data_IF_449141340312
#
_entry.id   IF_449141340312
#
_cell.length_a   1.000
_cell.length_b   1.000
_cell.length_c   1.000
_cell.angle_alpha   90.00
_cell.angle_beta   90.00
_cell.angle_gamma   90.00
#
_symmetry.space_group_name_H-M   'P 1'
#
loop_
_entity.id
_entity.type
_entity.pdbx_description
1 polymer ?
#
# COMPACT_ATOMS: atom_id res chain seq x y z
N UNK A 1 -14.55 11.67 29.80
CA UNK A 1 -15.78 10.86 30.18
C UNK A 1 -16.64 11.66 30.94
N UNK A 2 -17.39 12.32 29.91
CA UNK A 2 -18.39 13.37 30.74
C UNK A 2 -19.82 12.97 31.52
N UNK A 3 -19.84 11.67 32.34
CA UNK A 3 -19.80 11.35 33.07
C UNK A 3 -20.14 11.51 34.65
N UNK A 4 -18.93 11.74 34.63
CA UNK A 4 -18.50 11.92 36.14
C UNK A 4 -17.85 13.47 36.34
N UNK A 5 -18.01 14.31 35.32
CA UNK A 5 -17.38 16.16 35.88
C UNK A 5 -18.71 17.06 35.92
N UNK A 6 -19.97 16.42 35.65
CA UNK A 6 -21.35 17.01 35.45
C UNK A 6 -21.27 18.50 34.91
N UNK A 7 -20.44 18.09 33.44
CA UNK A 7 -20.03 19.54 32.59
C UNK A 7 -21.32 19.87 31.47
N UNK A 8 -21.84 20.93 32.17
CA UNK A 8 -23.15 21.01 31.14
C UNK A 8 -23.09 21.36 29.78
N UNK A 9 -22.92 20.76 28.84
CA UNK A 9 -23.19 20.52 27.77
C UNK A 9 -24.16 22.07 26.84
N UNK A 10 -24.66 22.93 27.78
CA UNK A 10 -25.36 24.03 27.12
C UNK A 10 -25.02 25.16 27.11
N UNK A 11 -23.89 25.05 28.16
CA UNK A 11 -23.29 26.55 28.40
C UNK A 11 -22.28 26.90 26.65
N UNK A 12 -22.54 27.75 26.59
CA UNK A 12 -21.51 28.56 25.66
C UNK A 12 -20.58 29.30 26.16
N UNK A 13 -19.20 28.99 25.29
CA UNK A 13 -18.13 29.95 25.63
C UNK A 13 -18.20 31.30 25.65
N UNK A 14 -17.84 31.98 27.37
CA UNK A 14 -17.88 33.48 27.06
C UNK A 14 -16.90 33.94 26.33
N UNK A 15 -17.13 35.09 25.85
CA UNK A 15 -16.30 35.76 24.95
C UNK A 15 -14.81 36.32 25.07
N UNK A 16 -14.59 36.27 26.94
CA UNK A 16 -14.01 36.67 27.65
C UNK A 16 -12.92 35.65 27.64
N UNK A 17 -12.68 34.15 26.76
CA UNK A 17 -11.26 33.46 26.92
C UNK A 17 -10.72 33.69 25.12
N UNK A 18 -9.42 33.77 25.30
CA UNK A 18 -8.74 34.25 23.85
C UNK A 18 -8.93 33.10 22.80
N UNK A 19 -9.71 32.30 23.31
CA UNK A 19 -10.15 31.66 21.50
C UNK A 19 -11.44 32.33 20.90
N UNK A 20 -10.50 32.37 19.49
CA UNK A 20 -11.40 32.94 18.17
C UNK A 20 -12.76 33.68 18.17
N UNK A 21 -12.46 34.94 18.05
CA UNK A 21 -13.93 35.72 18.26
C UNK A 21 -14.79 34.83 17.66
N UNK A 22 -14.87 34.67 16.69
CA UNK A 22 -15.52 33.84 16.33
C UNK A 22 -16.96 32.65 16.86
N UNK A 23 -16.05 31.59 17.87
CA UNK A 23 -16.65 30.77 17.80
C UNK A 23 -17.48 30.41 19.75
N UNK A 24 -17.56 31.68 19.89
CA UNK A 24 -18.55 32.12 21.33
C UNK A 24 -19.26 31.30 21.61
N UNK A 25 -20.21 31.89 20.52
CA UNK A 25 -21.90 31.36 20.73
C UNK A 25 -21.85 29.76 20.54
N UNK A 26 -21.19 28.98 20.16
CA UNK A 26 -21.38 27.51 19.90
C UNK A 26 -21.31 26.78 21.02
N UNK A 27 -22.34 25.78 20.98
CA UNK A 27 -21.98 24.90 22.05
C UNK A 27 -21.53 23.93 22.16
N UNK A 28 -20.96 23.22 22.87
CA UNK A 28 -19.98 22.12 23.36
C UNK A 28 -19.82 21.18 21.91
N UNK A 29 -21.15 20.75 21.73
CA UNK A 29 -21.36 20.07 20.33
C UNK A 29 -21.31 20.28 19.03
N UNK A 30 -21.56 21.68 19.12
CA UNK A 30 -20.91 22.62 17.58
C UNK A 30 -19.35 22.75 17.52
N UNK A 31 -18.59 23.37 18.55
CA UNK A 31 -16.76 22.89 18.81
C UNK A 31 -16.59 21.78 18.21
N UNK A 32 -17.30 20.61 18.55
CA UNK A 32 -17.11 19.38 18.11
C UNK A 32 -16.70 19.30 16.67
N UNK A 33 -15.04 19.49 16.72
CA UNK A 33 -14.84 18.81 15.09
C UNK A 33 -14.87 17.01 14.81
N UNK A 34 -15.03 16.60 15.39
CA UNK A 34 -14.63 15.15 15.42
C UNK A 34 -16.28 14.02 15.58
N UNK A 35 -16.47 13.41 14.70
CA UNK A 35 -17.68 12.71 14.65
C UNK A 35 -17.81 11.95 15.69
N UNK A 36 -16.75 11.21 16.21
CA UNK A 36 -16.77 10.24 17.63
C UNK A 36 -16.77 11.64 18.99
N UNK A 37 -16.87 12.69 19.18
CA UNK A 37 -16.75 13.51 20.05
C UNK A 37 -18.42 14.01 20.43
N UNK A 38 -19.03 14.36 18.87
CA UNK A 38 -20.40 14.34 18.33
C UNK A 38 -21.06 13.31 19.24
N UNK A 39 -20.63 12.15 18.58
CA UNK A 39 -21.67 10.68 19.18
C UNK A 39 -21.84 10.77 20.49
N UNK A 40 -20.80 11.01 21.40
CA UNK A 40 -20.72 11.18 22.81
C UNK A 40 -22.15 11.92 23.64
N UNK A 41 -21.83 13.27 22.96
CA UNK A 41 -23.40 13.71 22.95
C UNK A 41 -24.54 13.14 23.01
N UNK A 42 -24.44 12.69 21.66
CA UNK A 42 -25.85 11.68 21.33
C UNK A 42 -25.91 10.75 22.01
N UNK A 43 -25.29 10.08 22.35
CA UNK A 43 -25.41 8.59 23.28
C UNK A 43 -25.69 9.34 24.89
N UNK A 44 -25.25 10.25 25.09
CA UNK A 44 -25.18 11.16 26.70
C UNK A 44 -26.93 11.52 26.48
N UNK A 45 -27.40 11.82 25.55
CA UNK A 45 -29.15 12.16 25.22
C UNK A 45 -29.98 11.06 25.84
N UNK A 46 -29.42 9.76 24.64
CA UNK A 46 -30.09 8.84 24.95
C UNK A 46 -30.16 8.39 26.41
N UNK A 47 -28.81 8.50 27.27
CA UNK A 47 -28.66 7.45 28.25
C UNK A 47 -29.62 8.54 29.35
N UNK A 48 -29.46 10.14 29.05
CA UNK A 48 -29.83 10.77 30.42
C UNK A 48 -31.05 12.22 29.64
N UNK A 49 -32.04 11.56 28.69
CA UNK A 49 -32.38 12.69 28.28
C UNK A 49 -33.50 13.94 29.54
N UNK A 50 -33.80 13.31 30.17
CA UNK A 50 -33.93 14.79 31.61
C UNK A 50 -33.11 15.57 31.68
N UNK A 51 -31.81 15.18 31.76
CA UNK A 51 -30.91 16.16 32.57
C UNK A 51 -30.49 17.26 32.09
N UNK A 52 -30.70 17.76 30.90
CA UNK A 52 -30.45 18.98 30.62
C UNK A 52 -31.10 19.10 28.96
N UNK A 53 -31.34 20.06 28.39
CA UNK A 53 -32.12 20.57 27.26
C UNK A 53 -31.37 20.75 25.93
N UNK A 54 -31.53 19.22 25.43
CA UNK A 54 -30.48 18.67 24.27
C UNK A 54 -30.95 19.20 23.14
N UNK A 55 -32.15 19.27 22.78
CA UNK A 55 -32.02 20.06 21.42
C UNK A 55 -31.95 21.26 21.31
N UNK A 56 -32.78 22.33 22.48
CA UNK A 56 -32.83 23.74 22.09
C UNK A 56 -31.57 24.31 22.63
N UNK A 57 -30.94 24.16 23.70
CA UNK A 57 -29.90 24.61 24.09
C UNK A 57 -28.55 23.94 24.01
N UNK A 58 -28.47 22.82 23.77
CA UNK A 58 -27.24 22.25 23.48
C UNK A 58 -27.25 21.57 22.09
N UNK A 59 -28.24 21.74 21.12
CA UNK A 59 -28.30 21.47 19.23
C UNK A 59 -27.46 20.53 19.14
N UNK A 60 -28.64 18.90 20.43
CA UNK A 60 -27.68 18.02 19.79
C UNK A 60 -28.91 17.30 18.90
N UNK A 61 -29.04 16.85 17.56
CA UNK A 61 -30.24 16.75 16.49
C UNK A 61 -30.92 15.45 16.73
N UNK A 62 -29.82 13.91 17.64
CA UNK A 62 -30.90 13.14 17.94
C UNK A 62 -30.17 12.11 18.83
N UNK A 63 -30.78 11.48 19.58
CA UNK A 63 -30.24 10.58 20.45
C UNK A 63 -29.48 9.14 19.75
N UNK A 64 -28.50 8.65 19.93
CA UNK A 64 -27.83 7.65 19.32
C UNK A 64 -27.38 6.16 20.86
N UNK A 65 -28.06 5.23 20.68
CA UNK A 65 -27.85 4.60 21.97
C UNK A 65 -26.62 3.83 21.50
N UNK A 66 -25.89 3.55 23.16
CA UNK A 66 -24.37 3.11 23.43
C UNK A 66 -24.29 2.22 22.37
N UNK A 67 -25.54 1.26 22.64
CA UNK A 67 -25.32 0.14 21.90
C UNK A 67 -24.82 -0.24 20.29
N UNK A 68 -25.27 0.51 19.23
CA UNK A 68 -25.33 1.14 18.25
C UNK A 68 -24.12 1.60 17.67
N UNK A 69 -23.35 2.64 18.50
CA UNK A 69 -22.45 3.32 18.14
C UNK A 69 -21.05 2.05 19.10
N UNK A 70 -21.10 1.04 19.84
CA UNK A 70 -20.53 0.43 19.91
C UNK A 70 -19.96 -0.85 19.01
N UNK A 71 -21.39 -1.22 18.22
CA UNK A 71 -21.29 -1.76 17.46
C UNK A 71 -20.95 -1.51 15.95
N UNK A 72 -20.71 0.19 15.75
CA UNK A 72 -20.11 0.97 14.55
C UNK A 72 -18.90 0.55 15.19
N UNK A 73 -18.03 0.72 16.30
CA UNK A 73 -16.76 0.91 16.59
C UNK A 73 -16.33 -0.18 16.12
N UNK A 74 -16.59 -1.32 16.41
CA UNK A 74 -16.70 -2.88 16.70
C UNK A 74 -16.37 -3.30 15.07
N UNK A 75 -17.70 -2.54 14.02
CA UNK A 75 -17.41 -3.25 12.78
C UNK A 75 -16.48 -2.62 12.17
N UNK A 76 -15.76 -1.28 12.54
CA UNK A 76 -14.67 -0.60 11.32
C UNK A 76 -13.64 -1.18 12.41
N UNK A 77 -13.35 -1.16 13.57
CA UNK A 77 -12.29 -2.20 14.02
C UNK A 77 -11.60 -3.33 13.46
N UNK A 78 -12.86 -4.37 13.01
CA UNK A 78 -13.28 -5.43 12.44
C UNK A 78 -12.58 -5.59 11.02
N UNK A 79 -13.09 -4.18 10.10
CA UNK A 79 -12.56 -4.05 9.39
C UNK A 79 -11.32 -4.06 8.91
N UNK A 80 -10.79 -2.77 9.92
CA UNK A 80 -9.40 -2.59 9.71
C UNK A 80 -8.49 -3.88 10.28
N UNK A 81 -8.84 -4.22 11.05
CA UNK A 81 -8.19 -5.93 11.19
C UNK A 81 -7.59 -6.68 10.06
N UNK A 82 -8.72 -7.12 9.61
CA UNK A 82 -9.04 -7.64 8.12
C UNK A 82 -8.44 -7.25 7.11
N UNK A 83 -8.33 -5.87 7.32
CA UNK A 83 -7.32 -5.20 5.88
C UNK A 83 -5.85 -5.25 6.15
N UNK A 84 -5.34 -4.86 7.51
CA UNK A 84 -4.41 -5.25 8.08
C UNK A 84 -3.50 -6.37 8.14
N UNK A 85 -4.17 -7.70 8.29
CA UNK A 85 -3.87 -9.08 8.08
C UNK A 85 -3.86 -9.53 6.93
N UNK A 86 -5.02 -9.02 5.75
CA UNK A 86 -4.71 -9.52 4.12
C UNK A 86 -3.85 -8.30 3.68
N UNK A 87 -3.08 -7.27 4.17
CA UNK A 87 -1.77 -7.07 4.31
C UNK A 87 -0.51 -7.14 4.61
N UNK A 88 -0.77 -7.68 5.76
CA UNK A 88 0.57 -8.54 6.31
C UNK A 88 1.10 -9.91 5.60
N UNK A 89 -0.15 -10.55 4.90
CA UNK A 89 0.00 -11.84 4.46
C UNK A 89 0.37 -11.35 2.96
N UNK A 90 -0.13 -10.33 2.05
CA UNK A 90 0.59 -10.11 0.94
C UNK A 90 2.42 -9.67 1.23
N UNK A 91 2.47 -9.23 2.18
CA UNK A 91 3.87 -8.55 2.24
C UNK A 91 4.71 -9.99 2.46
N UNK A 92 4.67 -11.14 3.52
CA UNK A 92 5.05 -11.90 4.01
C UNK A 92 5.39 -12.96 2.57
N UNK A 93 4.14 -12.78 1.47
CA UNK A 93 4.68 -13.65 0.46
C UNK A 93 5.37 -12.93 -0.56
N UNK A 94 5.67 -11.69 -0.79
CA UNK A 94 5.85 -10.98 -0.90
C UNK A 94 7.70 -10.68 -0.70
N UNK A 95 8.06 -10.71 0.44
CA UNK A 95 9.33 -10.95 1.11
C UNK A 95 9.88 -12.49 1.05
N UNK A 96 9.21 -13.31 0.97
CA UNK A 96 8.94 -14.97 0.71
C UNK A 96 10.04 -14.72 -0.79
N UNK A 97 8.79 -14.75 -1.96
CA UNK A 97 9.00 -14.78 -3.40
C UNK A 97 10.34 -13.85 -3.37
N UNK A 98 10.92 -12.78 -2.56
CA UNK A 98 12.04 -11.91 -3.16
C UNK A 98 13.42 -12.76 -2.43
N UNK A 99 13.54 -13.26 -1.01
CA UNK A 99 14.37 -14.14 -0.80
C UNK A 99 14.40 -15.56 -1.67
N UNK A 100 13.71 -16.55 -2.62
CA UNK A 100 14.09 -17.51 -3.69
C UNK A 100 14.03 -16.61 -4.61
N UNK A 101 14.09 -15.22 -5.01
CA UNK A 101 14.13 -15.08 -5.94
C UNK A 101 15.64 -14.56 -5.95
N UNK A 102 16.05 -13.86 -4.83
CA UNK A 102 17.58 -13.71 -4.81
C UNK A 102 18.43 -14.77 -4.54
N UNK A 103 18.27 -16.06 -3.80
CA UNK A 103 19.06 -17.76 -3.90
C UNK A 103 18.98 -17.76 -4.65
N UNK A 104 17.71 -18.17 -5.78
CA UNK A 104 17.76 -18.54 -7.20
C UNK A 104 19.50 -17.89 -8.27
N UNK A 105 19.10 -16.26 -8.08
CA UNK A 105 20.40 -15.56 -8.74
C UNK A 105 21.70 -16.28 -8.22
N UNK A 106 21.64 -16.07 -6.80
CA UNK A 106 22.90 -16.61 -6.30
C UNK A 106 23.16 -17.81 -6.63
N UNK A 107 22.20 -18.65 -6.77
CA UNK A 107 22.75 -20.38 -7.56
C UNK A 107 23.26 -20.29 -8.83
N UNK A 108 22.73 -19.48 -9.47
CA UNK A 108 22.54 -19.63 -10.96
C UNK A 108 24.11 -18.54 -11.30
N UNK A 109 24.59 -17.37 -10.26
CA UNK A 109 25.75 -17.14 -10.55
C UNK A 109 26.72 -17.98 -10.30
N UNK A 110 26.72 -18.88 -8.95
CA UNK A 110 27.81 -19.77 -8.51
C UNK A 110 28.05 -20.57 -9.79
N UNK A 111 27.09 -21.36 -10.24
CA UNK A 111 27.11 -22.49 -11.71
C UNK A 111 27.76 -22.21 -12.33
N UNK A 112 27.26 -20.53 -13.42
CA UNK A 112 27.90 -19.88 -14.20
C UNK A 112 29.56 -19.58 -14.04
N UNK A 113 30.09 -19.57 -12.83
CA UNK A 113 31.34 -19.46 -12.35
C UNK A 113 31.78 -20.65 -12.25
N UNK A 114 31.62 -21.70 -11.90
CA UNK A 114 31.88 -23.01 -11.79
C UNK A 114 32.46 -23.70 -13.02
N UNK A 115 31.42 -23.75 -14.44
CA UNK A 115 31.17 -23.91 -15.58
C UNK A 115 32.31 -23.00 -16.63
N UNK A 116 32.16 -21.84 -16.16
CA UNK A 116 33.98 -21.06 -16.66
C UNK A 116 34.71 -21.66 -16.15
N UNK A 117 35.47 -21.67 -14.91
CA UNK A 117 36.59 -22.53 -14.45
C UNK A 117 36.84 -23.61 -14.97
N UNK A 118 36.27 -24.61 -15.14
CA UNK A 118 35.99 -25.81 -15.90
C UNK A 118 36.61 -25.49 -17.35
N UNK A 119 35.91 -24.47 -18.59
CA UNK A 119 35.84 -24.42 -19.38
C UNK A 119 37.34 -23.48 -19.63
N UNK A 120 37.85 -23.30 -18.82
CA UNK A 120 39.31 -22.60 -18.65
C UNK A 120 40.70 -23.90 -18.20
N UNK A 121 40.18 -24.64 -17.49
CA UNK A 121 41.21 -25.88 -17.71
C UNK A 121 40.78 -26.95 -18.66
N UNK A 122 40.46 -26.94 -19.34
CA UNK A 122 40.05 -27.80 -21.04
C UNK A 122 41.08 -27.41 -22.22
N UNK A 123 40.58 -25.69 -22.11
CA UNK A 123 41.09 -25.30 -23.18
C UNK A 123 43.18 -25.35 -22.98
N UNK A 124 43.61 -25.08 -21.85
CA UNK A 124 44.95 -25.04 -21.67
C UNK A 124 45.59 -26.51 -21.85
N UNK A 125 44.71 -27.81 -22.41
CA UNK A 125 45.48 -28.91 -22.47
C UNK A 125 44.90 -28.78 -24.08
N UNK A 126 44.65 -27.98 -25.43
CA UNK A 126 44.85 -28.32 -26.94
C UNK A 126 45.66 -26.88 -27.54
N UNK A 127 46.35 -26.67 -26.99
CA UNK A 127 47.42 -25.87 -27.49
C UNK A 127 49.18 -26.58 -27.92
N UNK A 128 48.63 -27.49 -29.04
CA UNK A 128 50.06 -28.08 -29.65
C UNK A 128 49.67 -27.86 -31.12
N UNK A 129 49.80 -26.81 -31.76
CA UNK A 129 50.54 -26.73 -33.22
C UNK A 129 50.84 -25.75 -33.76
N UNK A 130 51.99 -25.45 -33.95
CA UNK A 130 52.47 -24.63 -34.83
C UNK A 130 52.31 -24.54 -36.13
N UNK A 131 52.03 -23.42 -37.20
CA UNK A 131 51.95 -23.32 -38.27
C UNK A 131 50.70 -23.16 -39.09
N UNK A 132 50.38 -21.75 -39.56
CA UNK A 132 51.46 -20.86 -40.78
C UNK A 132 50.38 -20.31 -42.01
N UNK A 133 50.71 -18.76 -42.10
CA UNK A 133 49.85 -18.49 -43.22
C UNK A 133 48.91 -18.11 -43.65
N UNK A 134 48.11 -16.84 -43.63
CA UNK A 134 47.14 -17.04 -44.51
C UNK A 134 46.43 -15.54 -44.21
N UNK A 135 46.96 -14.48 -45.31
CA UNK A 135 46.33 -13.52 -45.49
C UNK A 135 45.05 -14.27 -45.88
N UNK A 136 43.58 -12.74 -45.67
CA UNK A 136 42.65 -12.87 -46.60
C UNK A 136 40.85 -12.29 -46.00
N UNK A 137 40.99 -10.88 -46.41
CA UNK A 137 39.52 -10.88 -46.71
C UNK A 137 38.32 -10.53 -45.69
N UNK A 138 38.09 -9.63 -45.52
CA UNK A 138 36.67 -9.11 -45.66
C UNK A 138 35.43 -9.53 -45.11
N UNK A 139 34.66 -8.74 -44.44
CA UNK A 139 33.21 -7.97 -44.57
C UNK A 139 31.92 -9.51 -43.96
N UNK A 140 31.72 -9.23 -42.61
CA UNK A 140 29.83 -9.52 -42.26
C UNK A 140 29.70 -8.95 -41.36
N UNK A 141 29.65 -8.28 -40.56
CA UNK A 141 28.27 -7.74 -39.38
C UNK A 141 27.00 -7.45 -39.79
N UNK A 142 25.80 -8.29 -39.87
CA UNK A 142 24.88 -7.56 -39.84
C UNK A 142 24.03 -7.87 -38.09
N UNK A 143 24.32 -6.14 -38.14
CA UNK A 143 23.26 -5.79 -36.74
C UNK A 143 22.31 -6.25 -36.93
N UNK A 144 22.46 -7.29 -35.30
CA UNK A 144 20.76 -7.99 -34.77
C UNK A 144 20.37 -7.14 -34.42
N UNK A 145 19.11 -6.01 -34.95
CA UNK A 145 18.27 -5.46 -34.40
C UNK A 145 17.15 -6.35 -34.57
N UNK A 146 17.43 -7.09 -33.25
CA UNK A 146 16.50 -7.95 -33.21
C UNK A 146 14.57 -7.62 -33.10
N UNK A 147 14.10 -8.09 -34.58
CA UNK A 147 12.52 -7.88 -34.27
C UNK A 147 11.83 -8.54 -33.47
N UNK A 148 11.13 -8.40 -31.77
CA UNK A 148 10.39 -9.21 -31.02
C UNK A 148 9.14 -9.32 -31.20
N UNK A 149 8.64 -8.56 -32.15
CA UNK A 149 7.26 -8.59 -32.45
C UNK A 149 6.50 -9.82 -33.12
N UNK A 150 7.32 -11.04 -33.33
CA UNK A 150 7.36 -12.25 -34.50
C UNK A 150 6.73 -13.18 -33.52
N UNK A 151 6.72 -13.46 -32.01
CA UNK A 151 6.59 -14.33 -31.08
C UNK A 151 5.14 -14.83 -30.27
N UNK A 152 4.04 -13.87 -30.23
CA UNK A 152 3.15 -13.88 -29.42
C UNK A 152 2.19 -15.40 -29.73
N UNK A 153 2.44 -16.20 -30.92
CA UNK A 153 1.53 -17.15 -31.57
C UNK A 153 1.81 -18.40 -30.88
N UNK A 154 2.91 -18.93 -30.02
CA UNK A 154 3.43 -19.97 -29.18
C UNK A 154 3.37 -19.83 -27.95
N UNK A 155 2.91 -18.99 -27.17
CA UNK A 155 2.96 -18.46 -25.77
C UNK A 155 1.47 -18.78 -24.88
N UNK A 156 1.76 -19.49 -24.37
CA UNK A 156 0.35 -19.85 -23.17
C UNK A 156 0.11 -18.08 -22.46
N UNK A 157 -1.86 -18.42 -22.78
CA UNK A 157 -2.58 -17.48 -22.02
C UNK A 157 -2.21 -16.77 -21.20
N UNK A 158 -1.08 -17.48 -20.26
CA UNK A 158 -0.61 -16.31 -18.36
C UNK A 158 0.32 -16.01 -18.74
N UNK A 159 0.97 -16.31 -19.74
CA UNK A 159 2.59 -15.50 -20.27
C UNK A 159 2.20 -14.55 -20.92
N UNK A 160 1.37 -14.34 -21.72
CA UNK A 160 0.83 -13.31 -22.89
C UNK A 160 0.14 -12.10 -21.69
N UNK A 161 -0.22 -12.52 -20.45
CA UNK A 161 -1.19 -11.86 -19.71
C UNK A 161 -0.35 -11.14 -18.58
N UNK A 162 1.00 -11.70 -18.64
CA UNK A 162 2.41 -11.18 -18.17
C UNK A 162 2.64 -10.18 -18.85
N UNK A 163 3.17 -10.69 -20.58
CA UNK A 163 3.69 -9.61 -21.23
C UNK A 163 3.02 -8.31 -21.38
N UNK A 164 1.50 -8.48 -21.62
CA UNK A 164 0.54 -7.33 -20.93
C UNK A 164 0.42 -5.96 -20.13
N UNK A 165 0.85 -7.23 -19.01
CA UNK A 165 0.82 -5.88 -17.70
C UNK A 165 2.38 -5.31 -17.95
N UNK A 166 3.88 -5.62 -18.28
CA UNK A 166 4.57 -5.52 -18.20
C UNK A 166 4.55 -4.50 -19.17
N UNK A 167 4.05 -4.58 -20.53
CA UNK A 167 3.89 -3.78 -21.49
C UNK A 167 2.74 -2.42 -20.49
N UNK A 168 2.27 -2.47 -19.70
CA UNK A 168 1.20 -1.58 -19.51
C UNK A 168 1.95 -0.45 -18.43
N UNK A 169 2.66 -1.36 -17.64
CA UNK A 169 3.42 -0.41 -16.90
C UNK A 169 4.58 0.34 -17.02
N UNK A 170 5.08 -0.26 -18.27
CA UNK A 170 6.38 0.45 -19.36
C UNK A 170 5.75 1.51 -19.78
N UNK A 171 4.53 1.50 -19.88
CA UNK A 171 3.91 2.50 -20.93
C UNK A 171 3.34 3.88 -20.04
N UNK A 172 3.26 3.55 -18.75
CA UNK A 172 2.50 4.02 -17.62
C UNK A 172 4.06 4.75 -17.20
N UNK A 173 5.37 4.08 -16.84
CA UNK A 173 6.14 5.18 -16.64
C UNK A 173 7.00 6.35 -17.78
N UNK A 174 6.81 5.04 -18.99
CA UNK A 174 6.79 6.51 -19.70
C UNK A 174 5.86 7.68 -20.20
N UNK A 175 5.24 7.46 -19.45
CA UNK A 175 4.53 9.10 -19.16
C UNK A 175 4.20 9.55 -18.24
N UNK A 176 5.46 9.13 -17.41
CA UNK A 176 5.40 10.35 -15.63
C UNK A 176 6.76 10.53 -15.90
N UNK A 177 7.89 10.33 -17.29
CA UNK A 177 8.86 10.91 -17.43
C UNK A 177 8.54 12.31 -18.56
#
# INVERSE_FOLDING_TARGET
MLNETSSDPTLTIPKTSSSSLNKAHLTAYELSISKNTRNVFRIAMATYPDKFDWLSKAKVPSPLTLENHQLQINKSKDWNKKIKDKLKERDKIKSENEKLILQNQVDSKKEELSKKQEKKATVIKHVNRLGGNGSGGSSSTPSRKLNHAANDTNLSEQQKLRLERERRARAAEARLQ
#
